data_IF_753471650214
#
_entry.id   IF_753471650214
#
_cell.length_a   1.000
_cell.length_b   1.000
_cell.length_c   1.000
_cell.angle_alpha   90.00
_cell.angle_beta   90.00
_cell.angle_gamma   90.00
#
_symmetry.space_group_name_H-M   'P 1'
#
loop_
_entity.id
_entity.type
_entity.pdbx_description
1 polymer ?
#
# COMPACT_ATOMS: atom_id res chain seq x y z
N UNK A 1 18.62 -21.34 17.43
CA UNK A 1 17.67 -21.22 16.41
C UNK A 1 16.40 -22.28 15.94
N UNK A 2 16.29 -23.49 16.36
CA UNK A 2 14.91 -24.32 16.67
C UNK A 2 14.52 -23.54 17.92
N UNK A 3 15.19 -23.39 19.07
CA UNK A 3 14.55 -22.94 20.78
C UNK A 3 13.79 -21.91 20.47
N UNK A 4 13.89 -20.97 19.67
CA UNK A 4 13.55 -19.56 19.39
C UNK A 4 12.02 -19.75 18.62
N UNK A 5 12.19 -20.60 17.12
CA UNK A 5 11.27 -20.88 16.52
C UNK A 5 10.13 -21.78 17.26
N UNK A 6 10.44 -22.76 18.15
CA UNK A 6 9.34 -23.44 19.39
C UNK A 6 8.65 -22.65 19.97
N UNK A 7 9.26 -21.54 20.34
CA UNK A 7 9.04 -20.95 21.53
C UNK A 7 8.05 -19.32 20.99
N UNK A 8 8.10 -18.80 19.52
CA UNK A 8 7.31 -18.47 18.56
C UNK A 8 6.12 -19.07 18.24
N UNK A 9 6.44 -20.22 17.62
CA UNK A 9 5.09 -21.06 17.16
C UNK A 9 4.03 -21.64 18.83
N UNK A 10 4.58 -21.70 19.74
CA UNK A 10 3.74 -21.98 21.24
C UNK A 10 2.79 -20.48 20.82
N UNK A 11 3.59 -19.60 20.85
CA UNK A 11 2.93 -17.95 21.22
C UNK A 11 1.63 -17.87 20.22
N UNK A 12 1.96 -18.28 18.95
CA UNK A 12 1.03 -18.39 17.58
C UNK A 12 -0.06 -19.02 18.40
N UNK A 13 0.42 -20.48 18.62
CA UNK A 13 -0.81 -21.17 18.91
C UNK A 13 -2.08 -20.48 20.37
N UNK A 14 -1.24 -20.38 21.07
CA UNK A 14 -1.94 -19.15 22.03
C UNK A 14 -2.83 -18.43 21.81
N UNK A 15 -2.11 -17.18 20.32
CA UNK A 15 -2.86 -16.44 20.00
C UNK A 15 -4.01 -16.55 18.53
N UNK A 16 -4.00 -17.87 18.43
CA UNK A 16 -4.80 -17.95 17.27
C UNK A 16 -6.41 -18.43 17.30
N UNK A 17 -7.02 -18.52 18.76
CA UNK A 17 -8.36 -18.29 19.05
C UNK A 17 -9.05 -16.81 18.89
N UNK A 18 -8.05 -16.32 19.42
CA UNK A 18 -8.65 -14.98 19.20
C UNK A 18 -8.47 -14.40 17.73
N UNK A 19 -7.43 -14.37 17.20
CA UNK A 19 -6.82 -14.02 15.63
C UNK A 19 -7.61 -15.02 14.29
N UNK A 20 -8.13 -16.12 14.89
CA UNK A 20 -8.57 -16.52 13.46
C UNK A 20 -9.68 -16.88 13.49
N UNK A 21 -10.68 -16.76 14.90
CA UNK A 21 -12.34 -16.21 14.62
C UNK A 21 -12.75 -15.40 14.32
N UNK A 22 -14.29 -15.01 13.65
CA UNK A 22 -15.06 -13.66 13.43
C UNK A 22 -15.44 -13.52 15.07
N UNK A 23 -15.81 -12.27 14.99
CA UNK A 23 -15.86 -11.62 16.37
C UNK A 23 -16.98 -10.83 15.93
N UNK A 24 -18.23 -10.14 16.27
CA UNK A 24 -19.10 -9.18 16.13
C UNK A 24 -19.19 -8.57 17.69
N UNK A 25 -18.45 -7.33 16.87
CA UNK A 25 -18.40 -6.06 18.07
C UNK A 25 -19.39 -5.45 17.74
N UNK A 26 -20.40 -5.12 18.92
CA UNK A 26 -21.16 -4.30 19.37
C UNK A 26 -20.51 -2.90 19.93
N UNK A 27 -21.20 -1.44 19.14
CA UNK A 27 -20.66 -0.06 19.48
C UNK A 27 -21.90 0.48 20.63
N UNK A 28 -23.06 0.10 19.89
CA UNK A 28 -24.22 0.84 20.19
C UNK A 28 -24.28 1.68 21.37
N UNK A 29 -23.84 0.78 22.84
CA UNK A 29 -24.28 1.43 23.93
C UNK A 29 -22.69 2.59 24.46
N UNK A 30 -22.09 2.36 23.30
CA UNK A 30 -20.82 3.72 23.47
C UNK A 30 -21.51 5.13 23.02
N UNK A 31 -21.81 4.78 21.46
CA UNK A 31 -22.67 5.55 20.48
C UNK A 31 -23.76 6.19 21.52
N UNK A 32 -24.75 5.19 22.09
CA UNK A 32 -25.47 5.64 22.86
C UNK A 32 -25.15 7.04 24.18
N UNK A 33 -24.42 6.75 24.82
CA UNK A 33 -23.29 7.27 25.78
C UNK A 33 -22.94 8.16 25.20
N UNK A 34 -22.42 8.55 24.21
CA UNK A 34 -21.66 9.63 23.32
C UNK A 34 -22.64 10.68 22.72
N UNK A 35 -24.20 10.24 22.26
CA UNK A 35 -25.33 11.34 22.21
C UNK A 35 -25.67 11.50 23.38
N UNK A 36 -25.87 10.77 24.57
CA UNK A 36 -26.49 11.80 25.37
C UNK A 36 -25.87 12.37 26.58
N UNK A 37 -23.93 12.69 26.22
CA UNK A 37 -23.15 13.58 26.99
C UNK A 37 -23.58 14.82 26.35
N UNK A 38 -23.79 15.94 27.45
CA UNK A 38 -23.75 17.37 26.70
C UNK A 38 -22.16 17.85 26.18
N UNK A 39 -22.19 19.04 25.52
CA UNK A 39 -21.10 19.57 25.03
C UNK A 39 -19.73 19.70 26.03
N UNK A 40 -20.02 19.87 27.65
CA UNK A 40 -19.02 20.08 28.28
C UNK A 40 -18.39 18.94 28.42
N UNK A 41 -19.07 17.68 28.96
CA UNK A 41 -18.97 16.46 29.26
C UNK A 41 -18.38 15.73 27.93
N UNK A 42 -18.05 15.80 26.91
CA UNK A 42 -17.94 15.33 25.47
C UNK A 42 -16.49 16.05 25.57
N UNK A 43 -16.08 17.90 25.95
CA UNK A 43 -14.88 17.94 26.28
C UNK A 43 -14.05 17.83 27.21
N UNK A 44 -14.44 16.98 28.41
CA UNK A 44 -13.77 16.98 29.42
C UNK A 44 -13.34 15.34 29.14
N UNK A 45 -14.48 14.38 28.73
CA UNK A 45 -13.94 13.27 28.66
C UNK A 45 -14.14 12.61 27.27
N UNK A 46 -13.28 13.13 26.21
CA UNK A 46 -13.35 12.88 25.16
C UNK A 46 -13.05 11.38 24.99
N UNK A 47 -13.64 10.30 24.25
CA UNK A 47 -13.41 9.18 23.77
C UNK A 47 -14.09 9.07 22.68
N UNK A 48 -13.82 10.03 21.74
CA UNK A 48 -14.64 9.61 20.30
C UNK A 48 -12.97 10.20 19.55
N UNK A 49 -12.83 8.63 19.36
CA UNK A 49 -11.87 8.10 18.27
C UNK A 49 -11.73 8.51 17.01
N UNK A 50 -12.79 9.08 16.22
CA UNK A 50 -13.25 9.75 15.39
C UNK A 50 -12.10 10.70 14.97
N UNK A 51 -11.70 11.50 15.96
CA UNK A 51 -10.95 12.51 15.97
C UNK A 51 -9.57 12.19 15.81
N UNK A 52 -9.43 11.27 15.99
CA UNK A 52 -7.84 11.01 15.64
C UNK A 52 -7.57 10.74 14.08
N UNK A 53 -6.05 11.66 13.67
CA UNK A 53 -5.50 10.99 12.85
C UNK A 53 -4.83 10.20 12.12
N UNK A 54 -5.29 9.05 12.62
CA UNK A 54 -5.35 7.40 12.00
C UNK A 54 -3.94 7.05 11.52
N UNK A 55 -3.53 8.05 10.47
CA UNK A 55 -2.43 7.22 10.16
C UNK A 55 -0.90 7.83 10.91
N UNK A 56 -1.31 9.18 11.76
CA UNK A 56 -0.45 9.81 12.30
C UNK A 56 -0.55 8.77 13.51
N UNK A 57 -1.35 8.61 14.18
CA UNK A 57 -1.55 7.51 15.46
C UNK A 57 -1.02 6.05 15.22
N UNK A 58 -1.38 5.62 14.04
CA UNK A 58 -0.67 4.22 13.91
C UNK A 58 1.24 4.44 13.63
N UNK A 59 1.77 5.71 12.67
CA UNK A 59 3.04 5.70 12.47
C UNK A 59 3.41 5.54 13.99
N UNK A 60 3.39 6.80 14.45
CA UNK A 60 3.33 6.83 16.36
C UNK A 60 3.55 6.00 17.22
N UNK A 61 2.56 5.40 16.79
CA UNK A 61 2.59 3.64 17.75
C UNK A 61 3.12 3.02 16.96
N UNK A 62 3.72 2.87 16.12
CA UNK A 62 4.95 1.74 15.54
C UNK A 62 6.27 1.99 16.31
N UNK A 63 6.19 3.58 15.82
CA UNK A 63 7.42 4.13 16.39
C UNK A 63 7.86 3.80 17.70
N UNK A 64 6.58 4.03 18.50
CA UNK A 64 6.82 4.52 19.98
C UNK A 64 7.25 2.27 20.26
N UNK A 65 6.56 1.90 20.12
CA UNK A 65 6.58 0.58 20.12
C UNK A 65 8.22 -0.14 19.74
N UNK A 66 8.40 0.17 18.37
CA UNK A 66 9.96 -0.21 18.46
C UNK A 66 10.92 0.39 19.10
N UNK A 67 10.96 1.80 19.42
CA UNK A 67 11.83 2.55 20.40
C UNK A 67 11.41 2.19 21.87
N UNK A 68 10.51 2.00 22.41
CA UNK A 68 10.67 1.75 23.98
C UNK A 68 9.77 0.42 24.37
N UNK A 69 9.26 -0.17 23.56
CA UNK A 69 8.89 -1.71 24.20
C UNK A 69 9.60 -2.58 23.91
N UNK A 70 10.80 -2.49 22.55
CA UNK A 70 11.76 -3.50 21.86
C UNK A 70 12.52 -3.20 22.03
N UNK A 71 13.00 -1.81 22.67
CA UNK A 71 14.50 -1.33 22.91
C UNK A 71 15.16 -1.16 21.40
N UNK A 72 14.67 -1.33 20.49
CA UNK A 72 15.21 -1.08 19.31
C UNK A 72 15.65 -0.13 18.43
N UNK A 73 17.05 0.23 18.14
CA UNK A 73 17.87 1.28 17.73
C UNK A 73 17.06 1.71 16.05
N UNK A 74 16.88 3.41 16.50
CA UNK A 74 15.76 3.99 15.32
C UNK A 74 17.12 4.33 13.80
N UNK A 75 18.49 4.28 14.49
CA UNK A 75 18.95 4.24 12.90
C UNK A 75 18.83 3.78 11.79
N UNK A 76 18.65 2.49 12.07
CA UNK A 76 18.51 1.69 10.76
C UNK A 76 16.95 1.91 10.22
N UNK A 77 16.32 2.80 10.26
CA UNK A 77 14.76 3.07 9.65
C UNK A 77 15.43 3.44 8.33
N UNK A 78 16.24 4.69 7.97
CA UNK A 78 16.69 4.79 6.45
C UNK A 78 17.32 3.47 5.43
N UNK A 79 18.24 2.84 6.41
CA UNK A 79 18.30 1.48 5.49
C UNK A 79 17.42 0.69 4.83
N UNK A 80 16.59 0.04 6.12
CA UNK A 80 15.65 -0.36 5.74
C UNK A 80 14.41 0.53 4.61
N UNK A 81 14.28 1.50 4.68
CA UNK A 81 14.08 2.32 3.29
C UNK A 81 14.54 2.29 1.86
N UNK A 82 15.43 2.20 2.26
CA UNK A 82 16.67 2.55 1.10
C UNK A 82 16.13 0.79 0.89
N UNK A 83 16.32 -0.58 1.82
CA UNK A 83 16.65 -1.54 0.70
C UNK A 83 14.65 -1.59 0.58
N UNK A 84 13.44 -1.38 1.04
CA UNK A 84 12.16 -1.82 0.56
C UNK A 84 11.98 -0.67 -0.53
N UNK A 85 12.93 0.06 -1.53
CA UNK A 85 12.77 1.11 -1.96
C UNK A 85 13.59 0.15 -3.30
N UNK A 86 14.80 -0.05 -2.78
CA UNK A 86 15.67 -1.51 -3.85
C UNK A 86 15.06 -2.68 -4.48
N UNK A 87 13.77 -3.26 -3.62
CA UNK A 87 12.74 -4.24 -3.35
C UNK A 87 11.46 -4.15 -4.42
N UNK A 88 10.83 -2.84 -4.29
CA UNK A 88 9.79 -2.15 -4.92
C UNK A 88 10.70 -1.90 -6.37
N UNK A 89 11.82 -1.58 -5.97
CA UNK A 89 12.07 -1.08 -7.90
C UNK A 89 12.48 -2.41 -8.48
N UNK A 90 12.88 -3.40 -7.92
CA UNK A 90 12.71 -4.73 -8.63
C UNK A 90 12.15 -5.57 -9.00
N UNK A 91 10.78 -4.60 -8.25
CA UNK A 91 9.59 -5.60 -8.64
C UNK A 91 8.90 -5.24 -9.47
N UNK A 92 9.11 -3.65 -9.79
CA UNK A 92 8.69 -3.07 -11.36
C UNK A 92 9.15 -3.53 -12.12
N UNK A 93 10.33 -3.54 -12.18
CA UNK A 93 11.68 -3.97 -13.66
C UNK A 93 11.34 -5.38 -13.88
N UNK A 94 11.02 -6.08 -12.54
CA UNK A 94 10.78 -7.87 -13.19
C UNK A 94 9.36 -7.71 -14.36
N UNK A 95 8.28 -7.18 -13.50
CA UNK A 95 7.08 -6.77 -14.12
C UNK A 95 6.90 -6.19 -15.25
N UNK A 96 7.59 -5.31 -15.54
CA UNK A 96 7.95 -4.77 -16.69
C UNK A 96 8.67 -5.44 -17.81
N UNK A 97 9.75 -6.06 -17.40
CA UNK A 97 10.21 -7.03 -18.50
C UNK A 97 9.13 -8.49 -18.66
N UNK A 98 8.49 -8.87 -17.69
CA UNK A 98 7.76 -9.72 -18.14
C UNK A 98 6.49 -9.86 -19.00
N UNK A 99 6.34 -8.24 -19.33
CA UNK A 99 5.14 -7.61 -19.90
C UNK A 99 5.82 -7.04 -21.41
N UNK A 100 6.89 -6.71 -21.18
CA UNK A 100 7.21 -6.85 -22.85
C UNK A 100 7.89 -7.97 -23.42
N UNK A 101 8.09 -9.25 -22.47
CA UNK A 101 8.33 -10.19 -22.79
C UNK A 101 6.84 -11.32 -23.82
N UNK A 102 6.42 -11.01 -22.85
CA UNK A 102 4.57 -11.17 -22.82
C UNK A 102 4.11 -10.47 -24.33
N UNK A 103 4.26 -9.29 -24.58
CA UNK A 103 3.98 -9.10 -26.17
C UNK A 103 4.67 -8.95 -26.76
N UNK A 104 5.81 -9.28 -26.59
CA UNK A 104 7.02 -9.25 -27.67
C UNK A 104 6.29 -10.84 -28.66
N UNK A 105 6.09 -12.22 -27.34
CA UNK A 105 5.73 -13.32 -28.28
C UNK A 105 4.62 -13.56 -28.67
N UNK A 106 3.50 -12.39 -28.15
CA UNK A 106 2.14 -12.19 -28.79
C UNK A 106 2.25 -11.93 -30.13
N UNK A 107 2.93 -11.28 -30.38
CA UNK A 107 2.97 -10.27 -31.87
C UNK A 107 4.06 -10.97 -32.55
N UNK A 108 4.79 -11.71 -32.15
CA UNK A 108 5.50 -12.63 -33.02
C UNK A 108 5.06 -14.30 -33.77
N UNK A 109 4.13 -14.58 -32.99
CA UNK A 109 2.72 -15.57 -32.82
C UNK A 109 1.71 -15.53 -33.72
N UNK A 110 1.12 -14.21 -33.92
CA UNK A 110 -0.08 -13.24 -34.23
C UNK A 110 0.35 -12.58 -35.46
N UNK A 111 -0.10 -12.73 -36.72
CA UNK A 111 -0.49 -11.94 -37.51
C UNK A 111 -1.52 -10.69 -37.31
N UNK A 112 -2.56 -10.84 -37.09
CA UNK A 112 -3.57 -9.88 -36.85
C UNK A 112 -2.68 -8.85 -35.27
N UNK A 113 -2.00 -9.34 -35.20
CA UNK A 113 -1.64 -8.49 -33.57
C UNK A 113 -0.67 -7.36 -34.45
N UNK A 114 0.59 -8.13 -35.34
CA UNK A 114 1.14 -7.02 -35.76
C UNK A 114 0.74 -6.43 -36.73
N UNK A 115 -0.44 -6.73 -37.07
CA UNK A 115 -1.25 -5.73 -38.11
C UNK A 115 -1.71 -4.45 -37.10
N UNK A 116 -2.44 -4.70 -36.04
CA UNK A 116 -2.85 -4.06 -35.19
C UNK A 116 -2.32 -2.66 -34.68
N UNK A 117 -0.58 -3.52 -34.20
CA UNK A 117 0.53 -2.79 -33.92
C UNK A 117 0.77 -1.85 -34.93
N UNK A 118 0.67 -2.45 -35.85
CA UNK A 118 1.46 -1.01 -37.31
C UNK A 118 0.50 -0.48 -37.32
N UNK A 119 -0.85 -0.30 -37.70
CA UNK A 119 -1.83 0.36 -37.02
C UNK A 119 -1.68 1.47 -36.00
N UNK A 120 -1.50 1.35 -34.92
CA UNK A 120 -2.11 1.60 -33.89
C UNK A 120 -0.29 3.05 -34.25
N UNK A 121 0.73 2.03 -33.95
CA UNK A 121 1.46 3.05 -34.44
C UNK A 121 1.76 4.21 -35.66
N UNK A 122 1.10 3.82 -36.80
CA UNK A 122 0.86 4.48 -37.61
C UNK A 122 0.15 5.59 -37.46
N UNK A 123 -0.99 5.45 -36.54
CA UNK A 123 -1.69 6.39 -35.86
C UNK A 123 -0.85 7.39 -35.39
N UNK A 124 -0.23 7.13 -34.06
CA UNK A 124 0.22 7.79 -32.83
C UNK A 124 1.51 8.94 -34.03
N UNK A 125 2.07 7.81 -34.75
CA UNK A 125 2.89 9.06 -36.22
C UNK A 125 1.92 10.19 -36.31
N UNK A 126 1.03 10.00 -37.04
CA UNK A 126 0.41 10.55 -37.67
C UNK A 126 -0.42 11.73 -36.72
N UNK A 127 -1.05 11.39 -35.91
CA UNK A 127 -1.26 12.53 -34.38
C UNK A 127 -0.34 13.59 -34.21
N UNK A 128 1.12 12.70 -33.58
CA UNK A 128 2.34 13.38 -33.44
C UNK A 128 2.65 14.77 -34.86
N UNK A 129 2.40 14.20 -35.85
CA UNK A 129 3.16 14.67 -37.21
C UNK A 129 1.85 16.23 -37.21
N UNK A 130 0.82 15.78 -36.86
CA UNK A 130 -0.25 17.18 -36.86
C UNK A 130 -0.50 18.24 -35.66
N UNK A 131 0.69 17.38 -34.55
CA UNK A 131 0.67 18.92 -33.47
C UNK A 131 2.02 19.13 -33.90
N UNK A 132 2.94 18.59 -34.47
CA UNK A 132 4.08 19.30 -34.93
C UNK A 132 3.92 20.28 -35.75
N UNK A 133 2.95 20.10 -36.74
CA UNK A 133 2.50 21.12 -38.01
C UNK A 133 1.90 22.31 -37.59
N UNK A 134 0.81 21.82 -36.54
CA UNK A 134 0.29 23.03 -35.94
C UNK A 134 0.94 23.87 -34.59
N UNK A 135 1.67 23.13 -34.42
CA UNK A 135 2.89 24.56 -34.09
C UNK A 135 3.89 24.96 -34.70
N UNK A 136 4.09 24.91 -35.96
CA UNK A 136 4.65 25.74 -36.95
C UNK A 136 3.57 26.81 -37.98
N UNK A 137 2.66 26.41 -37.31
CA UNK A 137 1.73 27.80 -38.04
C UNK A 137 0.99 28.59 -37.41
N UNK A 138 1.84 29.22 -36.17
CA UNK A 138 1.31 29.88 -34.89
C UNK A 138 2.42 31.40 -34.80
N UNK A 139 3.21 31.59 -35.80
CA UNK A 139 3.47 32.75 -36.15
C UNK A 139 3.18 33.39 -37.62
#
# INVERSE_FOLDING_TARGET
MMKTITRLHKAMMLIEYFTSNSWIWNTENVNMLMNQLSPEDKKVFNFDVRQLHWAEYMENYCMGTKKYVLNEEMSGLPAARKHLKKLRNIRYGFNTVLVILIWRIFIARSQMARNIWYFVVSLCYKFLSYFRASSTMRY
#
